data_IF_447306879432
#
_entry.id   IF_447306879432
#
_cell.length_a   1.000
_cell.length_b   1.000
_cell.length_c   1.000
_cell.angle_alpha   90.00
_cell.angle_beta   90.00
_cell.angle_gamma   90.00
#
_symmetry.space_group_name_H-M   'P 1'
#
loop_
_entity.id
_entity.type
_entity.pdbx_description
1 polymer ?
#
# COMPACT_ATOMS: atom_id res chain seq x y z
N UNK A 1 15.04 -23.78 14.45
CA UNK A 1 15.40 -23.80 15.50
C UNK A 1 16.17 -22.25 16.42
N UNK A 2 16.71 -21.86 15.94
CA UNK A 2 17.98 -20.64 16.52
C UNK A 2 16.32 -19.33 17.36
N UNK A 3 15.49 -19.55 17.01
CA UNK A 3 14.43 -17.94 16.86
C UNK A 3 14.12 -18.11 18.52
N UNK A 4 13.89 -19.79 18.81
CA UNK A 4 13.14 -19.14 20.24
C UNK A 4 13.73 -18.65 21.31
N UNK A 5 15.46 -18.86 21.75
CA UNK A 5 16.18 -18.38 22.32
C UNK A 5 15.97 -16.75 22.65
N UNK A 6 15.55 -16.03 22.01
CA UNK A 6 15.81 -14.69 21.73
C UNK A 6 15.43 -13.58 23.07
N UNK A 7 14.53 -14.25 23.29
CA UNK A 7 13.58 -13.89 25.27
C UNK A 7 14.28 -13.86 26.21
N UNK A 8 15.31 -15.24 26.11
CA UNK A 8 15.53 -15.71 27.21
C UNK A 8 17.11 -15.14 27.54
N UNK A 9 18.19 -14.53 26.73
CA UNK A 9 19.21 -13.56 26.80
C UNK A 9 18.56 -12.40 27.74
N UNK A 10 17.90 -11.01 27.24
CA UNK A 10 17.30 -10.26 27.97
C UNK A 10 17.01 -10.74 29.79
N UNK A 11 16.08 -11.89 29.50
CA UNK A 11 15.46 -12.69 30.52
C UNK A 11 16.54 -12.65 31.93
N UNK A 12 17.75 -13.42 31.59
CA UNK A 12 19.21 -13.58 32.18
C UNK A 12 20.00 -12.35 32.25
N UNK A 13 20.12 -11.16 31.57
CA UNK A 13 20.59 -10.23 31.93
C UNK A 13 20.28 -9.15 32.52
N UNK A 14 18.90 -9.27 33.27
CA UNK A 14 18.65 -8.71 34.08
C UNK A 14 18.94 -9.28 35.62
N UNK A 15 18.92 -10.60 35.97
CA UNK A 15 19.85 -10.70 37.30
C UNK A 15 21.14 -10.68 37.52
N UNK A 16 21.73 -10.74 35.79
CA UNK A 16 23.35 -10.87 35.96
C UNK A 16 23.87 -9.85 35.91
N UNK A 17 22.79 -8.57 35.13
CA UNK A 17 23.68 -6.65 35.15
C UNK A 17 23.25 -6.56 36.95
N UNK A 18 22.28 -7.17 37.82
CA UNK A 18 22.44 -6.39 38.75
C UNK A 18 23.25 -7.02 39.73
N UNK A 19 23.11 -8.34 40.15
CA UNK A 19 24.17 -9.21 40.92
C UNK A 19 25.44 -9.42 40.40
N UNK A 20 25.69 -8.79 39.32
CA UNK A 20 27.01 -8.77 38.52
C UNK A 20 27.30 -7.86 38.91
N UNK A 21 27.13 -6.54 38.95
CA UNK A 21 27.42 -5.07 39.07
C UNK A 21 27.63 -5.16 40.79
N UNK A 22 26.60 -5.70 41.66
CA UNK A 22 26.78 -5.70 42.81
C UNK A 22 27.81 -6.45 43.77
N UNK A 23 28.08 -7.35 42.99
CA UNK A 23 29.29 -8.34 43.09
C UNK A 23 30.36 -7.41 42.64
N UNK A 24 30.69 -6.90 41.69
CA UNK A 24 31.91 -6.63 41.19
C UNK A 24 32.54 -4.97 42.62
N UNK A 25 31.05 -4.29 42.70
CA UNK A 25 31.03 -3.01 43.44
C UNK A 25 31.47 -3.49 44.85
N UNK A 26 31.03 -4.52 45.39
CA UNK A 26 31.60 -5.01 46.80
C UNK A 26 32.96 -5.34 46.78
N UNK A 27 33.11 -6.52 45.88
CA UNK A 27 34.91 -6.33 45.71
C UNK A 27 35.86 -5.39 45.68
N UNK A 28 35.54 -4.76 45.01
CA UNK A 28 36.00 -3.31 44.41
C UNK A 28 35.97 -2.23 45.82
N UNK A 29 35.38 -2.43 46.66
CA UNK A 29 35.01 -2.02 47.63
C UNK A 29 35.94 -2.37 48.96
N UNK A 30 35.70 -3.50 49.05
CA UNK A 30 37.01 -4.44 49.53
C UNK A 30 38.40 -4.33 49.70
N UNK A 31 38.24 -4.50 48.12
CA UNK A 31 40.09 -4.25 47.73
C UNK A 31 40.97 -2.99 48.24
N UNK A 32 40.25 -1.91 48.33
CA UNK A 32 40.69 -1.11 49.67
C UNK A 32 41.77 -0.13 48.49
N UNK A 33 41.62 1.18 48.17
CA UNK A 33 42.09 2.26 47.72
C UNK A 33 41.48 3.42 47.11
N UNK A 34 42.26 4.66 47.67
CA UNK A 34 41.36 5.84 47.69
C UNK A 34 41.55 7.06 46.55
N UNK A 35 42.36 6.46 45.23
CA UNK A 35 42.79 6.95 43.88
C UNK A 35 41.84 7.11 43.32
N UNK A 36 41.50 8.19 42.18
CA UNK A 36 40.45 8.79 41.64
C UNK A 36 39.65 7.66 40.67
N UNK A 37 40.70 6.59 40.36
CA UNK A 37 40.43 5.25 39.55
C UNK A 37 39.29 4.55 39.91
N UNK A 38 39.25 4.23 40.96
CA UNK A 38 38.67 3.16 42.39
C UNK A 38 37.52 3.56 42.61
N UNK A 39 37.42 4.96 42.88
CA UNK A 39 35.96 5.69 42.96
C UNK A 39 35.00 5.79 41.69
N UNK A 40 35.81 6.23 40.19
CA UNK A 40 35.31 6.07 39.25
C UNK A 40 34.94 4.52 38.97
N UNK A 41 35.31 3.14 39.57
CA UNK A 41 34.94 2.42 38.93
C UNK A 41 33.79 1.73 39.94
N UNK A 42 34.06 2.05 41.55
CA UNK A 42 32.41 2.16 41.96
C UNK A 42 31.78 2.86 41.76
N UNK A 43 31.68 3.88 41.18
CA UNK A 43 29.85 4.35 40.52
C UNK A 43 29.97 3.84 39.59
N UNK A 44 30.93 3.72 38.61
CA UNK A 44 30.26 3.05 37.50
C UNK A 44 29.57 0.81 37.67
N UNK A 45 30.25 0.45 38.63
CA UNK A 45 29.45 -0.52 38.96
C UNK A 45 28.57 -0.52 39.69
N UNK A 46 28.00 0.71 40.79
CA UNK A 46 26.72 0.86 40.61
C UNK A 46 26.16 1.11 39.81
N UNK A 47 26.24 1.92 39.10
CA UNK A 47 25.53 2.56 37.41
C UNK A 47 24.83 1.27 36.92
N UNK A 48 26.16 0.30 36.51
CA UNK A 48 26.13 -0.84 35.85
C UNK A 48 24.70 -1.67 36.84
N UNK A 49 24.46 -1.97 37.93
CA UNK A 49 23.99 -2.81 38.84
C UNK A 49 22.25 -2.02 38.66
N UNK A 50 21.96 -0.86 38.48
CA UNK A 50 21.09 0.37 38.42
C UNK A 50 20.52 0.11 37.37
N UNK A 51 21.26 0.52 36.18
CA UNK A 51 20.72 0.41 34.77
C UNK A 51 20.88 -0.41 33.85
N UNK A 52 21.56 -1.48 34.21
CA UNK A 52 22.11 -2.68 33.72
C UNK A 52 20.46 -3.37 32.94
N UNK A 53 19.85 -3.62 34.49
CA UNK A 53 17.97 -3.94 34.76
C UNK A 53 17.44 -3.45 34.09
N UNK A 54 17.40 -2.05 34.11
CA UNK A 54 16.44 -1.62 33.24
C UNK A 54 16.38 -1.59 31.87
N UNK A 55 17.77 -1.50 31.35
CA UNK A 55 17.94 -2.13 29.62
C UNK A 55 17.44 -3.49 29.49
N UNK A 56 17.86 -3.91 30.24
CA UNK A 56 17.58 -5.50 29.39
C UNK A 56 16.26 -6.04 30.09
N UNK A 57 15.31 -5.16 30.92
CA UNK A 57 13.95 -5.05 31.00
C UNK A 57 12.93 -4.55 30.15
N UNK A 58 13.56 -3.43 29.50
CA UNK A 58 13.27 -2.96 28.07
C UNK A 58 13.44 -3.64 27.13
N UNK A 59 14.41 -4.58 26.86
CA UNK A 59 14.67 -5.46 25.93
C UNK A 59 13.69 -6.91 25.95
N UNK A 60 13.70 -7.49 27.16
CA UNK A 60 12.70 -8.43 27.43
C UNK A 60 11.52 -7.90 27.06
N UNK A 61 10.77 -7.19 27.32
CA UNK A 61 9.16 -6.55 26.93
C UNK A 61 8.92 -6.39 25.85
N UNK A 62 10.28 -6.12 25.38
CA UNK A 62 9.78 -5.79 23.71
C UNK A 62 9.76 -6.60 23.06
N UNK A 63 10.54 -7.69 23.38
CA UNK A 63 11.30 -9.16 22.68
C UNK A 63 9.86 -9.91 23.11
N UNK A 64 8.93 -9.80 24.48
CA UNK A 64 8.04 -10.89 24.68
C UNK A 64 6.90 -9.93 23.76
N UNK A 65 6.47 -8.97 23.90
CA UNK A 65 5.76 -8.16 22.91
C UNK A 65 5.61 -8.45 21.44
N UNK A 66 6.63 -8.68 20.95
CA UNK A 66 6.99 -8.92 19.93
C UNK A 66 6.20 -10.20 19.58
N UNK A 67 6.71 -11.33 20.36
CA UNK A 67 6.32 -12.87 20.40
C UNK A 67 4.87 -12.60 20.60
N UNK A 68 3.83 -12.08 22.15
CA UNK A 68 2.99 -12.63 21.84
C UNK A 68 1.94 -11.72 20.94
N UNK A 69 2.29 -10.68 20.20
CA UNK A 69 1.93 -10.35 18.97
C UNK A 69 1.76 -11.45 17.63
N UNK A 70 2.90 -12.08 17.29
CA UNK A 70 3.53 -13.07 16.79
C UNK A 70 2.48 -14.26 16.64
N UNK A 71 2.33 -14.97 18.35
CA UNK A 71 1.33 -15.90 18.65
C UNK A 71 -0.05 -15.48 18.67
N UNK A 72 -0.41 -14.44 18.71
CA UNK A 72 -2.20 -13.85 18.70
C UNK A 72 -1.89 -13.52 17.45
N UNK A 73 -1.01 -13.09 16.25
CA UNK A 73 -1.66 -13.20 14.71
C UNK A 73 -1.83 -15.01 13.98
N UNK A 74 -1.37 -16.03 14.70
CA UNK A 74 -0.54 -16.96 14.74
C UNK A 74 -2.03 -17.89 15.03
N UNK A 75 -2.75 -17.03 16.03
CA UNK A 75 -4.16 -17.84 16.32
C UNK A 75 -5.06 -16.54 15.85
N UNK A 76 -4.86 -15.45 14.77
CA UNK A 76 -6.20 -15.02 14.19
C UNK A 76 -6.91 -14.15 14.73
N UNK A 77 -6.11 -13.86 15.68
CA UNK A 77 -6.78 -12.70 16.45
C UNK A 77 -6.00 -11.04 16.16
N UNK A 78 -6.66 -10.44 15.01
CA UNK A 78 -6.00 -9.55 14.69
C UNK A 78 -6.96 -7.91 14.79
N UNK A 79 -6.51 -7.18 15.35
CA UNK A 79 -7.02 -5.68 15.91
C UNK A 79 -7.88 -5.51 14.70
N UNK A 80 -9.05 -4.67 14.74
CA UNK A 80 -9.54 -4.14 13.81
C UNK A 80 -9.17 -3.06 12.84
N UNK A 81 -7.75 -2.40 13.02
CA UNK A 81 -6.66 -1.37 12.23
C UNK A 81 -6.33 -2.69 11.63
N UNK A 82 -5.29 -3.56 12.30
CA UNK A 82 -5.18 -5.03 11.30
C UNK A 82 -5.93 -5.45 10.52
N UNK A 83 -7.01 -6.05 11.40
CA UNK A 83 -7.47 -6.75 10.41
C UNK A 83 -8.33 -5.73 8.50
N UNK A 84 -8.28 -4.49 9.15
CA UNK A 84 -8.54 -3.36 7.82
C UNK A 84 -7.75 -3.47 7.09
N UNK A 85 -6.31 -3.33 7.34
CA UNK A 85 -5.10 -3.36 6.50
C UNK A 85 -5.02 -4.36 6.00
N UNK A 86 -5.24 -5.67 6.28
CA UNK A 86 -4.81 -7.06 5.52
C UNK A 86 -6.20 -7.36 4.50
N UNK A 87 -7.29 -6.68 4.94
CA UNK A 87 -8.85 -6.69 4.10
C UNK A 87 -7.94 -5.71 2.94
N UNK A 88 -7.73 -4.36 2.90
CA UNK A 88 -7.14 -3.60 1.66
C UNK A 88 -6.43 -4.37 0.95
N UNK A 89 -5.25 -4.96 1.68
CA UNK A 89 -4.12 -5.79 0.92
C UNK A 89 -4.66 -6.73 0.29
N UNK A 90 -5.74 -7.60 0.63
CA UNK A 90 -6.27 -8.57 0.19
C UNK A 90 -7.25 -8.25 -1.32
N UNK A 91 -7.74 -7.09 -1.03
CA UNK A 91 -8.19 -6.50 -2.06
C UNK A 91 -7.68 -6.09 -3.35
N UNK A 92 -6.45 -5.28 -3.37
CA UNK A 92 -5.03 -5.22 -3.91
C UNK A 92 -4.97 -6.30 -5.11
N UNK A 93 -4.74 -7.23 -3.50
CA UNK A 93 -4.06 -8.47 -4.57
C UNK A 93 -5.08 -9.44 -5.30
N UNK A 94 -6.34 -9.82 -5.43
CA UNK A 94 -7.40 -10.08 -5.56
C UNK A 94 -7.51 -9.08 -7.03
N UNK A 95 -7.53 -8.32 -7.14
CA UNK A 95 -8.14 -7.21 -8.48
C UNK A 95 -6.49 -7.66 -9.09
N UNK A 96 -5.42 -7.66 -8.82
CA UNK A 96 -4.20 -8.14 -9.58
C UNK A 96 -4.34 -8.97 -10.09
N UNK A 97 -4.83 -10.32 -9.42
CA UNK A 97 -4.87 -11.92 -10.00
C UNK A 97 -6.20 -11.68 -10.99
N UNK A 98 -7.44 -11.01 -10.71
CA UNK A 98 -8.04 -10.91 -11.75
C UNK A 98 -8.04 -10.35 -13.15
N UNK A 99 -6.89 -9.07 -13.10
CA UNK A 99 -6.60 -8.68 -14.16
C UNK A 99 -5.10 -9.41 -15.22
N UNK A 100 -4.51 -10.40 -14.27
CA UNK A 100 -3.64 -11.29 -14.65
C UNK A 100 -4.44 -12.83 -15.00
N UNK A 101 -5.79 -12.95 -14.56
CA UNK A 101 -6.61 -13.92 -15.30
C UNK A 101 -7.11 -13.80 -16.41
N UNK A 102 -7.56 -12.35 -16.74
CA UNK A 102 -8.14 -11.45 -17.72
C UNK A 102 -7.34 -10.98 -19.16
N UNK A 103 -5.90 -10.33 -18.17
CA UNK A 103 -5.34 -10.29 -19.81
C UNK A 103 -4.38 -11.76 -20.50
N UNK A 104 -4.55 -12.67 -19.57
CA UNK A 104 -3.99 -13.85 -20.14
C UNK A 104 -5.05 -14.54 -21.14
N UNK A 105 -6.43 -14.53 -20.83
CA UNK A 105 -7.79 -14.63 -21.66
C UNK A 105 -7.86 -14.00 -23.09
N UNK A 106 -7.63 -12.85 -22.66
CA UNK A 106 -7.57 -11.50 -23.68
C UNK A 106 -6.10 -12.41 -24.58
N UNK A 107 -5.44 -12.05 -24.12
CA UNK A 107 -3.87 -12.40 -24.71
C UNK A 107 -3.99 -13.71 -25.96
N UNK A 108 -4.90 -14.86 -25.13
CA UNK A 108 -4.99 -16.00 -26.16
C UNK A 108 -6.32 -15.81 -26.80
N UNK A 109 -7.31 -14.97 -26.96
CA UNK A 109 -8.26 -14.80 -28.10
C UNK A 109 -9.55 -15.28 -27.31
N UNK A 110 -9.80 -14.83 -26.22
CA UNK A 110 -10.83 -15.16 -25.45
C UNK A 110 -11.76 -13.89 -25.58
N UNK A 111 -12.40 -14.12 -25.82
CA UNK A 111 -13.45 -12.68 -25.65
C UNK A 111 -13.56 -12.19 -24.53
N UNK A 112 -13.80 -10.37 -24.34
CA UNK A 112 -13.96 -10.07 -22.88
C UNK A 112 -15.32 -10.66 -22.05
N UNK A 113 -15.39 -10.56 -20.66
CA UNK A 113 -16.50 -10.81 -20.05
C UNK A 113 -17.67 -10.23 -20.57
N UNK A 114 -18.87 -10.17 -20.69
CA UNK A 114 -20.19 -9.47 -20.58
C UNK A 114 -20.98 -9.64 -19.42
N UNK A 115 -21.65 -8.25 -19.24
CA UNK A 115 -22.30 -8.23 -17.94
C UNK A 115 -23.68 -7.38 -18.46
N UNK A 116 -24.77 -7.80 -17.83
CA UNK A 116 -26.11 -7.17 -17.72
C UNK A 116 -25.97 -6.21 -16.84
N UNK A 117 -26.82 -4.79 -17.65
CA UNK A 117 -26.99 -3.89 -17.06
C UNK A 117 -28.53 -3.25 -16.92
N UNK A 118 -28.96 -2.97 -16.27
CA UNK A 118 -30.01 -2.63 -15.88
C UNK A 118 -30.79 -1.32 -15.33
N UNK A 119 -29.69 -0.80 -14.87
CA UNK A 119 -29.67 0.91 -14.37
C UNK A 119 -29.36 1.72 -15.32
N UNK A 120 -28.81 1.18 -16.41
CA UNK A 120 -27.68 2.53 -16.83
C UNK A 120 -27.80 2.05 -18.99
N UNK A 121 -28.47 3.09 -19.22
CA UNK A 121 -28.62 2.73 -20.43
C UNK A 121 -27.11 2.86 -21.71
N UNK A 122 -27.42 1.18 -22.03
CA UNK A 122 -26.16 1.64 -22.98
C UNK A 122 -26.77 1.97 -24.61
N UNK A 123 -25.80 2.46 -25.09
CA UNK A 123 -25.74 2.67 -27.04
C UNK A 123 -26.36 1.81 -27.75
N UNK A 124 -27.13 1.25 -28.85
CA UNK A 124 -27.14 0.65 -29.50
C UNK A 124 -25.67 -0.17 -30.06
N UNK A 125 -25.17 -1.60 -29.78
CA UNK A 125 -24.32 -2.02 -29.92
C UNK A 125 -22.92 -1.96 -28.79
N UNK A 126 -23.70 -1.07 -27.87
CA UNK A 126 -22.51 -1.28 -26.57
C UNK A 126 -22.77 -2.07 -25.92
N UNK A 127 -21.33 -3.01 -25.51
CA UNK A 127 -21.34 -4.42 -24.24
C UNK A 127 -20.82 -3.45 -23.04
N UNK A 128 -21.37 -3.99 -22.25
CA UNK A 128 -20.99 -3.69 -20.67
C UNK A 128 -19.72 -5.01 -20.27
N UNK A 129 -19.21 -4.87 -20.14
CA UNK A 129 -17.31 -5.80 -19.75
C UNK A 129 -17.58 -5.80 -17.98
N UNK A 130 -17.66 -4.35 -17.43
CA UNK A 130 -17.04 -5.13 -15.69
C UNK A 130 -17.59 -3.55 -15.05
N UNK A 131 -17.98 -4.16 -13.84
CA UNK A 131 -18.30 -2.95 -13.07
C UNK A 131 -17.67 -3.03 -11.81
N UNK A 132 -17.00 -1.86 -10.89
CA UNK A 132 -16.25 -1.99 -10.12
C UNK A 132 -16.60 -0.53 -9.19
N UNK A 133 -16.16 -0.18 -7.99
CA UNK A 133 -15.74 1.04 -7.79
C UNK A 133 -14.07 1.05 -7.57
N UNK A 134 -13.97 2.23 -8.40
CA UNK A 134 -12.23 3.21 -8.45
C UNK A 134 -12.27 4.80 -7.40
N UNK A 135 -11.32 4.51 -7.14
CA UNK A 135 -10.55 6.14 -7.14
C UNK A 135 -10.25 6.91 -8.26
N UNK A 136 -11.16 7.56 -8.30
CA UNK A 136 -11.24 8.94 -9.39
C UNK A 136 -10.78 10.29 -9.02
N UNK A 137 -9.49 10.38 -10.17
CA UNK A 137 -9.16 11.85 -10.23
C UNK A 137 -9.03 12.73 -11.74
N UNK A 138 -8.49 14.12 -11.68
CA UNK A 138 -8.79 14.59 -12.76
C UNK A 138 -7.50 14.92 -12.27
N UNK A 139 -6.38 15.77 -13.64
CA UNK A 139 -5.64 15.96 -13.58
C UNK A 139 -5.44 17.73 -13.65
N UNK A 140 -5.28 18.57 -13.05
CA UNK A 140 -5.16 20.11 -13.49
C UNK A 140 -3.19 20.58 -13.36
N UNK A 141 -3.21 20.73 -14.26
CA UNK A 141 -1.62 21.64 -14.96
C UNK A 141 -1.69 22.32 -15.68
N UNK A 142 -0.98 23.29 -16.08
CA UNK A 142 -0.32 23.41 -17.13
C UNK A 142 -0.12 22.73 -18.65
N UNK A 143 -0.51 23.25 -19.53
CA UNK A 143 -0.26 22.92 -20.97
C UNK A 143 0.71 21.82 -20.92
N UNK A 144 0.03 20.13 -21.31
CA UNK A 144 0.53 19.27 -22.45
C UNK A 144 2.05 17.96 -22.17
N UNK A 145 2.47 18.25 -21.19
CA UNK A 145 3.67 17.10 -21.11
C UNK A 145 3.20 16.66 -19.92
N UNK A 146 2.48 14.78 -19.42
CA UNK A 146 3.01 13.81 -18.16
C UNK A 146 3.88 13.51 -18.39
N UNK A 147 5.26 14.23 -17.33
CA UNK A 147 6.59 14.14 -17.36
C UNK A 147 5.82 12.49 -16.66
N UNK A 148 6.19 11.79 -16.62
CA UNK A 148 6.35 10.36 -15.82
C UNK A 148 7.19 10.47 -14.17
N UNK A 149 6.45 11.28 -13.62
CA UNK A 149 6.71 11.44 -12.29
C UNK A 149 6.27 9.73 -11.59
N UNK A 150 7.36 9.42 -11.39
CA UNK A 150 7.55 7.97 -10.00
C UNK A 150 7.22 8.28 -9.08
N UNK A 151 6.67 9.80 -8.21
CA UNK A 151 6.22 10.02 -7.10
C UNK A 151 5.03 9.44 -6.64
N UNK A 152 4.36 9.50 -7.58
CA UNK A 152 2.74 9.13 -7.36
C UNK A 152 2.17 7.48 -6.60
N UNK A 153 2.33 7.93 -5.86
CA UNK A 153 2.46 6.76 -4.48
C UNK A 153 0.86 6.67 -4.66
N UNK A 154 0.05 6.15 -4.81
CA UNK A 154 -1.42 5.39 -4.85
C UNK A 154 -0.89 4.04 -5.05
N UNK A 155 -0.07 3.66 -4.23
CA UNK A 155 0.00 2.02 -3.94
C UNK A 155 0.55 1.67 -2.80
N UNK A 156 -0.09 0.50 -2.02
CA UNK A 156 0.15 -0.31 -0.68
C UNK A 156 -0.30 0.87 0.32
N UNK A 157 -1.17 0.31 1.09
CA UNK A 157 -1.49 1.18 2.29
C UNK A 157 -0.75 1.14 3.37
N UNK A 158 0.40 0.47 3.54
CA UNK A 158 1.82 0.59 4.44
C UNK A 158 2.90 1.71 4.22
N UNK A 159 2.81 2.40 2.79
CA UNK A 159 3.12 3.26 2.19
C UNK A 159 2.72 4.99 2.52
N UNK A 160 1.46 5.03 2.60
CA UNK A 160 0.52 5.88 3.04
C UNK A 160 0.81 6.76 4.37
N UNK A 161 1.34 5.99 5.11
CA UNK A 161 0.77 6.52 6.89
C UNK A 161 2.64 7.09 6.93
N UNK A 162 3.28 6.95 6.15
CA UNK A 162 4.66 7.83 6.51
C UNK A 162 5.09 9.26 6.42
N UNK A 163 3.40 9.91 5.49
CA UNK A 163 4.04 11.41 5.31
C UNK A 163 2.66 12.37 5.74
N UNK A 164 2.09 11.75 6.78
CA UNK A 164 0.92 12.72 7.74
C UNK A 164 1.41 13.31 9.06
N UNK A 165 2.83 12.98 9.50
CA UNK A 165 3.15 13.27 10.94
C UNK A 165 4.20 14.52 10.66
N UNK A 166 4.25 15.15 9.89
CA UNK A 166 5.32 16.71 9.58
C UNK A 166 4.56 17.77 8.95
N UNK A 167 3.33 18.15 9.39
CA UNK A 167 2.54 19.22 9.29
C UNK A 167 1.74 20.39 10.08
N UNK A 168 2.59 19.89 11.36
CA UNK A 168 2.87 21.18 12.29
C UNK A 168 3.77 22.20 12.48
N UNK A 169 3.45 23.31 11.40
CA UNK A 169 4.36 24.46 11.71
C UNK A 169 4.18 25.47 10.84
N UNK A 170 3.25 26.88 10.98
CA UNK A 170 3.39 27.90 10.19
C UNK A 170 3.08 28.40 9.00
N UNK A 171 1.30 29.08 9.78
CA UNK A 171 1.33 30.58 9.19
C UNK A 171 1.99 31.39 7.97
N UNK A 172 1.20 30.77 6.48
CA UNK A 172 1.22 31.69 5.50
C UNK A 172 0.48 31.11 4.86
N UNK A 173 -0.61 30.57 5.47
CA UNK A 173 -1.27 29.82 4.48
C UNK A 173 -2.39 30.70 3.41
N UNK A 174 -2.61 31.99 3.17
CA UNK A 174 -3.63 32.24 2.16
C UNK A 174 -2.83 32.61 0.52
N UNK A 175 -1.55 33.21 0.83
CA UNK A 175 -0.59 33.58 -0.30
C UNK A 175 -0.47 32.12 -0.90
N UNK A 176 0.31 31.12 -0.37
CA UNK A 176 1.33 29.57 -0.66
C UNK A 176 -0.19 29.16 -1.02
N UNK A 177 -1.47 28.91 -0.56
CA UNK A 177 -2.97 28.39 -0.57
C UNK A 177 -3.09 28.60 -2.57
N UNK A 178 -3.03 29.65 -2.57
CA UNK A 178 -3.09 30.03 -4.06
C UNK A 178 -1.98 29.49 -4.98
N UNK A 179 -1.16 29.59 -4.83
CA UNK A 179 0.16 29.29 -5.40
C UNK A 179 0.20 27.74 -5.60
N UNK A 180 -0.20 26.80 -4.10
CA UNK A 180 0.07 25.46 -4.54
C UNK A 180 -1.28 25.18 -4.78
N UNK A 181 -2.27 26.05 -4.95
CA UNK A 181 -3.93 25.56 -6.27
C UNK A 181 -3.61 25.77 -7.56
N UNK A 182 -2.05 26.49 -7.59
CA UNK A 182 -1.55 26.85 -9.27
C UNK A 182 -0.04 25.44 -9.47
N UNK A 183 -0.23 24.67 -8.52
CA UNK A 183 0.69 23.21 -8.87
C UNK A 183 0.22 22.41 -9.56
N UNK A 184 0.64 21.65 -10.46
CA UNK A 184 0.22 20.42 -11.36
C UNK A 184 -0.15 19.36 -9.77
N UNK A 185 -1.52 18.96 -9.83
CA UNK A 185 -2.17 18.09 -9.33
C UNK A 185 -3.62 17.43 -9.37
N UNK A 186 -3.34 15.92 -8.57
CA UNK A 186 -4.79 15.13 -9.04
C UNK A 186 -5.51 15.84 -8.10
N UNK A 187 -6.82 16.33 -8.65
CA UNK A 187 -7.91 17.32 -7.66
C UNK A 187 -9.12 16.06 -7.95
N UNK A 188 -10.63 16.41 -7.28
CA UNK A 188 -11.46 15.57 -7.34
C UNK A 188 -11.52 14.09 -7.31
N UNK A 189 -10.65 14.15 -5.99
CA UNK A 189 -10.29 12.55 -5.43
C UNK A 189 -11.80 12.46 -4.86
N UNK A 190 -12.21 10.97 -5.68
CA UNK A 190 -13.72 10.63 -5.11
C UNK A 190 -13.43 9.17 -5.32
N UNK A 191 -13.87 8.17 -4.41
CA UNK A 191 -14.12 6.73 -4.57
C UNK A 191 -15.83 6.46 -5.34
N UNK A 192 -15.81 6.23 -6.46
CA UNK A 192 -16.69 6.52 -7.32
C UNK A 192 -17.41 4.77 -8.43
N UNK A 193 -18.43 4.15 -8.51
CA UNK A 193 -18.52 3.36 -9.53
C UNK A 193 -18.53 3.45 -10.55
N UNK A 194 -17.46 2.32 -11.32
CA UNK A 194 -17.10 2.86 -12.68
C UNK A 194 -17.68 1.26 -13.20
N UNK A 195 -18.30 1.41 -15.10
CA UNK A 195 -18.52 0.81 -15.30
C UNK A 195 -17.95 1.00 -16.83
N UNK A 196 -17.14 -0.30 -17.14
CA UNK A 196 -16.44 -0.34 -18.21
C UNK A 196 -16.97 -0.75 -19.37
N UNK A 197 -17.43 -0.25 -20.88
CA UNK A 197 -18.20 -0.49 -21.72
C UNK A 197 -17.28 -0.73 -23.09
N UNK A 198 -17.19 -1.76 -24.53
CA UNK A 198 -17.07 -1.34 -25.31
C UNK A 198 -16.84 0.40 -25.80
N UNK A 199 -17.55 0.83 -25.32
CA UNK A 199 -17.60 2.06 -25.70
C UNK A 199 -16.92 3.38 -24.93
N UNK A 200 -17.53 3.32 -23.50
CA UNK A 200 -16.69 4.14 -22.82
C UNK A 200 -16.37 3.63 -21.75
N UNK A 201 -16.19 4.44 -20.59
CA UNK A 201 -16.44 4.75 -18.83
C UNK A 201 -17.44 5.08 -18.71
N UNK A 202 -18.24 4.83 -18.04
CA UNK A 202 -19.84 4.95 -17.10
C UNK A 202 -19.44 5.39 -15.88
N UNK A 203 -19.44 6.56 -15.04
CA UNK A 203 -18.68 6.68 -14.45
C UNK A 203 -19.70 7.80 -13.10
N UNK A 204 -20.04 7.59 -11.84
CA UNK A 204 -20.91 8.31 -11.31
C UNK A 204 -20.23 9.01 -10.86
N UNK A 205 -20.04 10.16 -11.04
CA UNK A 205 -18.35 11.68 -10.31
C UNK A 205 -19.65 12.39 -10.10
N UNK A 206 -19.53 13.15 -8.38
CA UNK A 206 -19.88 14.02 -8.08
C UNK A 206 -21.80 13.69 -7.75
N UNK A 207 -22.12 12.47 -7.58
CA UNK A 207 -23.61 12.06 -7.97
C UNK A 207 -24.30 12.05 -9.46
N UNK A 208 -23.40 12.43 -10.67
CA UNK A 208 -24.10 12.20 -11.74
C UNK A 208 -23.18 11.16 -12.84
N UNK A 209 -24.30 10.87 -13.78
CA UNK A 209 -23.46 10.04 -14.74
C UNK A 209 -22.64 11.11 -15.66
N UNK A 210 -21.23 10.62 -15.50
CA UNK A 210 -20.03 11.08 -16.44
C UNK A 210 -20.20 9.94 -17.47
N UNK A 211 -19.57 10.15 -18.77
CA UNK A 211 -19.31 9.18 -19.69
C UNK A 211 -18.01 9.71 -20.45
N UNK A 212 -17.00 8.97 -20.44
CA UNK A 212 -15.90 9.08 -20.91
C UNK A 212 -15.79 8.15 -21.94
N UNK A 213 -15.54 8.80 -23.68
CA UNK A 213 -15.62 7.95 -24.84
C UNK A 213 -14.26 7.60 -24.65
N UNK A 214 -14.15 6.02 -25.64
CA UNK A 214 -12.87 5.88 -25.34
C UNK A 214 -12.54 6.02 -27.11
N UNK A 215 -13.42 6.30 -27.77
CA UNK A 215 -12.87 6.90 -28.84
C UNK A 215 -12.03 8.37 -28.96
N UNK A 216 -12.56 9.14 -27.81
CA UNK A 216 -12.13 10.36 -27.37
C UNK A 216 -10.18 10.46 -26.69
N UNK A 217 -9.78 8.72 -26.13
CA UNK A 217 -8.63 9.05 -25.81
C UNK A 217 -7.31 9.06 -27.03
N UNK A 218 -6.42 9.77 -26.17
CA UNK A 218 -5.29 10.32 -27.14
C UNK A 218 -4.09 9.92 -26.62
N UNK A 219 -3.96 9.07 -25.59
CA UNK A 219 -3.05 8.44 -24.60
C UNK A 219 -3.22 7.62 -23.71
N UNK A 220 -3.17 7.03 -23.17
CA UNK A 220 -3.70 6.13 -21.90
C UNK A 220 -2.06 5.28 -21.34
N UNK A 221 -1.67 5.20 -20.04
CA UNK A 221 -0.84 4.80 -18.63
C UNK A 221 -2.08 4.08 -18.48
N UNK A 222 -1.62 2.37 -18.16
CA UNK A 222 -1.70 1.40 -17.76
C UNK A 222 -0.54 1.10 -16.74
N UNK A 223 -1.09 0.98 -15.61
CA UNK A 223 0.10 0.70 -14.31
C UNK A 223 -0.48 0.07 -13.17
N UNK A 224 -0.57 -1.34 -13.40
CA UNK A 224 -1.49 -2.49 -12.71
C UNK A 224 -0.49 -2.76 -11.50
N UNK A 225 0.68 -2.58 -11.56
CA UNK A 225 1.67 -2.10 -10.28
C UNK A 225 1.56 -1.58 -9.35
N UNK A 226 0.90 -0.13 -10.01
CA UNK A 226 1.12 1.10 -9.05
C UNK A 226 -0.73 0.88 -8.56
N UNK A 227 -1.58 0.19 -9.64
CA UNK A 227 -3.08 -0.11 -9.21
C UNK A 227 -3.53 1.18 -10.07
N UNK A 228 -2.77 1.92 -10.92
CA UNK A 228 -3.26 2.80 -11.37
C UNK A 228 -3.75 2.82 -12.91
N UNK A 229 -4.79 3.57 -13.92
CA UNK A 229 -4.78 3.88 -14.93
C UNK A 229 -5.12 5.62 -15.43
N UNK A 230 -4.42 5.91 -15.80
CA UNK A 230 -4.62 7.43 -16.64
C UNK A 230 -4.81 7.34 -18.22
N UNK A 231 -5.65 8.24 -17.97
CA UNK A 231 -6.60 8.15 -19.61
C UNK A 231 -6.30 9.61 -19.97
N UNK A 232 -6.07 9.99 -21.04
CA UNK A 232 -5.44 11.71 -21.83
C UNK A 232 -6.86 11.52 -22.40
N UNK A 233 -7.59 12.91 -23.05
CA UNK A 233 -8.61 12.83 -24.00
C UNK A 233 -8.89 14.47 -24.03
N UNK A 234 -8.93 14.31 -25.44
CA UNK A 234 -8.94 15.31 -25.94
C UNK A 234 -9.96 16.39 -25.52
N UNK A 235 -9.02 17.64 -25.47
CA UNK A 235 -10.46 19.09 -24.75
C UNK A 235 -10.77 18.61 -23.24
N UNK A 236 -10.60 17.20 -22.55
CA UNK A 236 -10.87 17.42 -20.99
C UNK A 236 -9.61 16.84 -20.20
N UNK A 237 -9.54 17.40 -18.94
CA UNK A 237 -8.20 17.34 -18.30
C UNK A 237 -8.01 15.71 -18.07
N UNK A 238 -6.55 15.13 -17.83
CA UNK A 238 -6.71 13.60 -17.50
C UNK A 238 -7.23 13.52 -16.96
N UNK A 239 -8.12 11.70 -16.71
CA UNK A 239 -8.56 11.30 -16.12
C UNK A 239 -7.63 10.10 -15.08
N UNK A 240 -8.00 9.36 -13.69
CA UNK A 240 -7.28 9.02 -13.08
C UNK A 240 -8.31 7.77 -12.15
N UNK A 241 -7.71 6.55 -12.42
CA UNK A 241 -8.85 5.50 -11.88
C UNK A 241 -7.79 4.86 -11.09
N UNK A 242 -7.71 4.83 -9.90
CA UNK A 242 -6.43 4.23 -8.60
C UNK A 242 -7.50 3.17 -7.79
N UNK A 243 -7.14 2.43 -6.97
CA UNK A 243 -7.35 1.20 -6.11
C UNK A 243 -7.29 -0.30 -6.78
N UNK A 244 -7.98 -0.92 -6.47
CA UNK A 244 -7.54 -2.57 -6.13
C UNK A 244 -8.01 -2.93 -7.70
N UNK A 245 -9.24 -2.38 -7.99
CA UNK A 245 -9.52 -2.74 -9.70
C UNK A 245 -9.05 -1.98 -10.43
N UNK A 246 -8.36 -0.92 -11.08
CA UNK A 246 -7.46 -0.48 -11.62
C UNK A 246 -6.89 -1.38 -12.26
N UNK A 247 -6.43 -2.26 -11.87
CA UNK A 247 -5.28 -3.46 -12.34
C UNK A 247 -6.29 -4.04 -13.88
N UNK A 248 -7.53 -4.58 -13.26
CA UNK A 248 -8.58 -4.96 -14.43
C UNK A 248 -9.52 -4.05 -15.41
N UNK A 249 -9.32 -2.79 -15.23
CA UNK A 249 -9.45 -1.26 -16.22
C UNK A 249 -8.60 -1.48 -16.96
N UNK A 250 -7.30 -1.66 -16.58
CA UNK A 250 -5.91 -1.00 -17.54
C UNK A 250 -6.01 -2.29 -18.42
N UNK A 251 -6.34 -3.44 -18.05
CA UNK A 251 -6.13 -4.37 -19.18
C UNK A 251 -7.75 -4.50 -20.12
N UNK A 252 -8.82 -3.77 -19.65
CA UNK A 252 -10.06 -4.23 -20.53
C UNK A 252 -9.57 -2.53 -21.59
N UNK A 253 -9.09 -1.65 -20.79
CA UNK A 253 -9.01 -0.51 -21.28
C UNK A 253 -8.35 -0.66 -22.58
N UNK A 254 -6.78 -0.94 -22.11
CA UNK A 254 -5.78 -1.95 -23.18
C UNK A 254 -6.61 -2.16 -24.48
N UNK A 255 -7.13 -3.47 -24.02
CA UNK A 255 -8.32 -4.31 -24.95
C UNK A 255 -8.79 -3.54 -26.00
N UNK A 256 -10.16 -2.43 -25.34
CA UNK A 256 -10.77 -1.85 -26.18
C UNK A 256 -10.46 -0.40 -27.36
N UNK A 257 -9.03 -0.18 -27.04
CA UNK A 257 -8.02 0.91 -27.32
C UNK A 257 -6.97 0.58 -28.67
N UNK A 258 -6.64 -1.38 -28.39
CA UNK A 258 -5.55 -1.60 -29.21
C UNK A 258 -5.60 -2.95 -29.58
N UNK A 259 -6.61 -3.71 -28.73
CA UNK A 259 -7.35 -5.11 -29.35
C UNK A 259 -6.15 -6.12 -28.78
N UNK A 260 -6.45 -7.60 -29.27
CA UNK A 260 -5.74 -8.68 -28.49
C UNK A 260 -4.16 -8.03 -28.58
N UNK A 261 -3.56 -7.85 -29.93
CA UNK A 261 -2.14 -7.22 -29.66
C UNK A 261 -1.84 -6.02 -28.79
N UNK A 262 -2.39 -5.14 -28.85
CA UNK A 262 -2.37 -4.09 -27.68
C UNK A 262 -2.22 -5.14 -25.90
N UNK A 263 -2.91 -6.16 -25.64
CA UNK A 263 -2.74 -6.62 -24.42
C UNK A 263 -1.39 -7.42 -24.25
N UNK A 264 -0.82 -8.18 -25.44
CA UNK A 264 0.37 -9.05 -25.25
C UNK A 264 0.92 -7.93 -25.07
N UNK A 265 1.22 -6.86 -26.45
CA UNK A 265 2.56 -6.38 -26.54
C UNK A 265 2.39 -4.88 -25.59
N UNK A 266 1.55 -4.43 -24.47
CA UNK A 266 1.47 -3.28 -23.97
C UNK A 266 2.60 -3.36 -22.87
N UNK A 267 3.62 -2.37 -22.51
CA UNK A 267 4.48 -2.66 -21.89
C UNK A 267 4.21 -2.45 -20.39
N UNK A 268 2.89 -1.34 -19.99
CA UNK A 268 2.56 -1.02 -18.64
C UNK A 268 1.90 -3.01 -18.09
N UNK A 269 1.30 -3.81 -19.33
CA UNK A 269 0.55 -5.18 -18.91
C UNK A 269 1.88 -6.23 -18.88
N UNK A 270 3.01 -6.06 -19.12
CA UNK A 270 4.54 -6.81 -19.11
C UNK A 270 4.03 -7.84 -17.70
N UNK A 271 3.83 -6.98 -16.57
CA UNK A 271 3.75 -7.89 -14.89
C UNK A 271 3.06 -8.81 -15.30
N UNK A 272 1.58 -8.43 -15.41
CA UNK A 272 0.42 -9.59 -15.63
C UNK A 272 0.84 -10.66 -16.26
N UNK A 273 1.57 -10.68 -17.26
CA UNK A 273 1.76 -12.13 -17.93
C UNK A 273 3.26 -12.80 -17.32
N UNK A 274 3.56 -12.25 -16.48
CA UNK A 274 5.07 -12.55 -15.98
C UNK A 274 4.50 -13.80 -14.80
N UNK A 275 3.41 -13.61 -14.05
CA UNK A 275 3.27 -14.49 -12.67
C UNK A 275 2.97 -15.66 -13.15
N UNK A 276 3.22 -16.37 -12.38
CA UNK A 276 2.24 -18.01 -12.37
C UNK A 276 1.08 -17.12 -11.83
N UNK A 277 0.00 -18.03 -12.79
CA UNK A 277 -1.46 -18.12 -11.66
C UNK A 277 -1.24 -18.91 -10.27
N UNK A 278 -0.90 -18.16 -9.27
CA UNK A 278 -0.67 -18.51 -7.76
C UNK A 278 -2.63 -19.35 -7.99
N UNK A 279 -2.82 -20.27 -7.40
CA UNK A 279 -3.89 -20.89 -7.62
C UNK A 279 -4.53 -20.52 -6.48
N UNK A 280 -5.62 -19.33 -6.87
CA UNK A 280 -6.17 -18.95 -5.72
C UNK A 280 -7.28 -19.57 -4.96
N UNK A 281 -7.28 -20.94 -5.01
CA UNK A 281 -8.16 -22.16 -4.42
C UNK A 281 -8.07 -22.22 -2.90
N UNK A 282 -6.92 -21.59 -2.80
CA UNK A 282 -6.43 -21.77 -0.93
C UNK A 282 -7.00 -20.67 -0.25
N UNK A 283 -7.47 -19.45 -1.05
CA UNK A 283 -7.59 -18.31 -0.13
C UNK A 283 -9.01 -18.05 -0.44
N UNK A 284 -9.51 -18.32 -1.26
CA UNK A 284 -11.31 -18.52 -1.70
C UNK A 284 -11.79 -19.40 -1.03
N UNK A 285 -11.17 -21.26 0.02
CA UNK A 285 -11.68 -21.75 0.60
C UNK A 285 -11.67 -21.14 2.14
N UNK A 286 -12.62 -20.49 2.28
CA UNK A 286 -13.14 -20.33 3.51
C UNK A 286 -13.52 -21.57 4.33
N UNK A 287 -12.81 -22.50 4.49
CA UNK A 287 -12.81 -23.74 5.50
C UNK A 287 -12.18 -23.84 6.66
N UNK A 288 -13.08 -23.21 7.64
CA UNK A 288 -13.57 -23.39 9.33
C UNK A 288 -12.15 -23.11 10.17
#
# INVERSE_FOLDING_TARGET
MKHQLDWLVPLLLVPISYYGGLLLHTWIVTAGGDDLLTVLLELLTLLLAVVGPIVAGCFLIRALHRRFRAWRRSKGHFTKAERHRRDVEAGYAFGYHKAQVLARGLAAGAAPPHIDLWNVPLFAGEVAFYQCNATYARYYGMDGSYTHVSGFYWGRPAFVLGGLAAQGLLNSSRRKAAAAASMECWREQQFIPVIVTSHRFICCVNGRWASFDHGAVNAWYAEPDNSSLVLHYQGLPPVLFAGSESPVLSVLTTYVLSGQNGVVNNPGLQSLHRGELLAWDAVASGRS
#
